data_IF_903802434222
#
_entry.id   IF_903802434222
#
_cell.length_a   1.000
_cell.length_b   1.000
_cell.length_c   1.000
_cell.angle_alpha   90.00
_cell.angle_beta   90.00
_cell.angle_gamma   90.00
#
_symmetry.space_group_name_H-M   'P 1'
#
loop_
_entity.id
_entity.type
_entity.pdbx_description
1 polymer ?
#
# COMPACT_ATOMS: atom_id res chain seq x y z
N UNK A 1 60.46 12.43 -9.97
CA UNK A 1 60.23 11.90 -10.86
C UNK A 1 59.03 11.87 -11.59
N UNK A 2 58.75 12.75 -12.44
CA UNK A 2 57.25 13.17 -13.48
C UNK A 2 57.20 11.85 -14.36
N UNK A 3 55.91 11.11 -14.09
CA UNK A 3 55.40 10.09 -15.20
C UNK A 3 54.48 10.54 -15.96
N UNK A 4 54.35 11.37 -16.95
CA UNK A 4 53.28 11.67 -17.90
C UNK A 4 53.02 10.39 -18.87
N UNK A 5 51.82 9.78 -18.74
CA UNK A 5 51.36 9.09 -19.90
C UNK A 5 50.25 10.36 -20.84
N UNK A 6 50.51 9.96 -22.15
CA UNK A 6 49.66 10.92 -23.46
C UNK A 6 48.29 9.91 -23.63
N UNK A 7 47.39 10.81 -23.67
CA UNK A 7 46.11 10.75 -24.14
C UNK A 7 45.98 10.39 -26.39
N UNK A 8 45.70 9.61 -26.54
CA UNK A 8 45.68 9.39 -28.16
C UNK A 8 44.26 9.33 -28.26
N UNK A 9 43.82 10.59 -28.90
CA UNK A 9 42.99 11.00 -29.83
C UNK A 9 42.78 10.23 -31.09
N UNK A 10 41.75 9.72 -32.19
CA UNK A 10 41.66 9.12 -33.00
C UNK A 10 39.55 9.27 -33.30
N UNK A 11 39.54 10.75 -34.23
CA UNK A 11 37.63 10.60 -34.14
C UNK A 11 37.46 9.76 -35.21
N UNK A 12 35.93 9.90 -35.64
CA UNK A 12 35.23 9.71 -36.84
C UNK A 12 33.67 10.25 -36.56
N UNK A 13 33.32 11.65 -36.72
CA UNK A 13 31.95 11.87 -36.71
C UNK A 13 31.30 12.04 -38.41
N UNK A 14 30.52 11.01 -38.51
CA UNK A 14 29.60 11.02 -39.50
C UNK A 14 28.29 11.86 -38.98
N UNK A 15 27.84 12.60 -40.17
CA UNK A 15 26.35 13.31 -40.14
C UNK A 15 25.73 12.50 -41.09
N UNK A 16 24.68 12.26 -40.56
CA UNK A 16 23.71 11.89 -41.41
C UNK A 16 22.46 13.18 -41.29
N UNK A 17 21.89 13.27 -42.53
CA UNK A 17 21.06 14.57 -42.76
C UNK A 17 19.35 13.90 -42.54
N UNK A 18 18.92 15.17 -41.90
CA UNK A 18 17.52 14.64 -41.23
C UNK A 18 16.86 15.30 -43.04
N UNK A 19 15.58 14.48 -43.46
CA UNK A 19 15.25 14.83 -44.47
C UNK A 19 13.11 14.75 -44.11
N UNK A 20 12.76 16.13 -43.64
CA UNK A 20 11.29 16.15 -43.88
C UNK A 20 10.53 15.88 -44.91
N UNK A 21 9.46 15.14 -44.91
CA UNK A 21 8.97 15.24 -46.24
C UNK A 21 7.35 15.05 -45.56
N UNK A 22 7.01 16.33 -46.05
CA UNK A 22 5.67 16.75 -45.38
C UNK A 22 4.34 16.30 -46.98
N UNK A 23 3.20 15.80 -46.62
CA UNK A 23 2.56 15.33 -47.34
C UNK A 23 1.11 16.02 -47.16
N UNK A 24 0.68 17.14 -47.91
CA UNK A 24 -0.70 17.69 -47.88
C UNK A 24 -2.22 16.44 -47.93
N UNK A 25 -2.89 16.76 -47.55
CA UNK A 25 -4.25 16.58 -47.51
C UNK A 25 -4.55 17.31 -49.25
N UNK A 26 -6.03 16.91 -49.84
CA UNK A 26 -6.55 17.05 -50.83
C UNK A 26 -7.64 16.01 -50.81
N UNK A 27 -9.22 17.17 -50.05
CA UNK A 27 -10.24 16.86 -49.61
C UNK A 27 -11.03 16.81 -51.21
N UNK A 28 -11.77 15.98 -51.71
CA UNK A 28 -12.78 16.22 -53.04
C UNK A 28 -14.13 15.28 -52.48
N UNK A 29 -15.17 15.89 -52.59
CA UNK A 29 -16.52 15.63 -52.07
C UNK A 29 -17.22 14.73 -53.12
N UNK A 30 -17.72 13.60 -52.72
CA UNK A 30 -19.04 12.58 -53.83
C UNK A 30 -20.10 12.50 -52.94
N UNK A 31 -21.66 12.68 -53.33
CA UNK A 31 -22.86 12.56 -52.92
C UNK A 31 -23.66 11.42 -52.93
N UNK A 32 -24.07 10.72 -51.80
CA UNK A 32 -25.47 10.34 -52.02
C UNK A 32 -25.19 8.50 -52.81
N UNK A 33 -25.73 7.52 -52.11
CA UNK A 33 -27.59 7.43 -51.77
C UNK A 33 -27.48 6.08 -51.24
N UNK A 34 -28.57 5.43 -50.52
CA UNK A 34 -29.13 4.33 -49.84
C UNK A 34 -29.61 3.53 -50.81
N UNK A 35 -29.71 2.25 -50.34
CA UNK A 35 -30.96 2.16 -49.36
C UNK A 35 -31.13 0.90 -47.99
N UNK A 36 -32.01 0.79 -47.16
CA UNK A 36 -32.96 -0.06 -46.68
C UNK A 36 -32.56 -1.58 -45.96
N UNK A 37 -32.29 -1.44 -44.94
CA UNK A 37 -32.68 -2.46 -44.17
C UNK A 37 -32.06 -3.68 -44.06
N UNK A 38 -31.46 -4.61 -42.73
CA UNK A 38 -31.22 -5.45 -42.42
C UNK A 38 -30.70 -5.52 -40.77
N UNK A 39 -31.74 -5.18 -39.80
CA UNK A 39 -31.65 -5.64 -38.51
C UNK A 39 -30.31 -7.05 -38.20
N UNK A 40 -29.16 -6.92 -37.87
CA UNK A 40 -28.00 -7.39 -37.40
C UNK A 40 -27.65 -7.46 -35.96
N UNK A 41 -28.21 -8.21 -35.27
CA UNK A 41 -27.66 -8.13 -34.24
C UNK A 41 -26.34 -8.07 -33.48
N UNK A 42 -25.10 -7.17 -33.46
CA UNK A 42 -24.13 -6.64 -33.43
C UNK A 42 -23.25 -7.58 -31.97
N UNK A 43 -22.56 -8.37 -32.03
CA UNK A 43 -21.78 -9.56 -31.17
C UNK A 43 -21.05 -8.35 -30.00
N UNK A 44 -21.40 -8.77 -28.97
CA UNK A 44 -20.79 -7.92 -27.94
C UNK A 44 -19.01 -8.18 -27.91
N UNK A 45 -18.45 -6.86 -27.62
CA UNK A 45 -17.31 -6.75 -27.54
C UNK A 45 -16.42 -7.46 -26.11
N UNK A 46 -15.50 -8.07 -25.83
CA UNK A 46 -14.94 -8.65 -24.94
C UNK A 46 -14.26 -7.89 -23.80
N UNK A 47 -14.63 -6.21 -24.35
CA UNK A 47 -13.62 -5.58 -22.87
C UNK A 47 -14.36 -5.02 -22.17
N UNK A 48 -15.20 -5.72 -21.89
CA UNK A 48 -15.95 -5.54 -20.16
C UNK A 48 -14.84 -5.63 -19.25
N UNK A 49 -14.38 -4.16 -18.88
CA UNK A 49 -13.28 -3.92 -17.36
C UNK A 49 -14.23 -4.80 -16.23
N UNK A 50 -13.63 -5.65 -15.60
CA UNK A 50 -14.14 -6.49 -14.28
C UNK A 50 -14.81 -5.13 -13.57
N UNK A 51 -16.10 -4.61 -13.57
CA UNK A 51 -16.87 -3.94 -12.70
C UNK A 51 -16.25 -4.44 -11.05
N UNK A 52 -15.92 -3.10 -9.95
CA UNK A 52 -15.31 -3.58 -9.06
C UNK A 52 -16.48 -4.16 -8.17
N UNK A 53 -16.68 -5.61 -7.86
CA UNK A 53 -17.65 -6.04 -7.01
C UNK A 53 -17.60 -5.89 -5.94
N UNK A 54 -19.21 -5.81 -5.13
CA UNK A 54 -19.36 -4.82 -3.68
C UNK A 54 -18.18 -4.66 -2.95
N UNK A 55 -17.87 -3.88 -2.34
CA UNK A 55 -16.79 -3.59 -0.86
C UNK A 55 -17.86 -4.25 0.04
N UNK A 56 -17.26 -5.67 0.12
CA UNK A 56 -17.83 -5.85 1.71
C UNK A 56 -16.91 -5.17 2.46
N UNK A 57 -17.87 -4.58 3.34
CA UNK A 57 -17.42 -3.63 4.29
C UNK A 57 -16.46 -4.54 5.56
N UNK A 58 -16.24 -3.42 6.29
CA UNK A 58 -15.17 -3.98 7.82
C UNK A 58 -15.66 -5.51 8.26
N UNK A 59 -14.43 -6.01 8.69
CA UNK A 59 -14.61 -7.43 9.23
C UNK A 59 -15.79 -7.16 10.59
N UNK A 60 -16.06 -6.05 11.48
CA UNK A 60 -17.04 -5.86 12.40
C UNK A 60 -18.71 -6.45 11.47
N UNK A 61 -18.50 -5.85 10.11
CA UNK A 61 -19.96 -6.56 9.63
C UNK A 61 -20.22 -8.05 9.34
N UNK A 62 -18.56 -8.87 9.51
CA UNK A 62 -19.04 -10.25 9.35
C UNK A 62 -19.04 -10.46 10.95
N UNK A 63 -19.34 -9.67 11.93
CA UNK A 63 -19.73 -10.03 13.43
C UNK A 63 -18.21 -10.40 14.05
N UNK A 64 -16.66 -10.01 13.26
CA UNK A 64 -15.66 -9.90 14.23
C UNK A 64 -15.66 -8.81 15.50
N UNK A 65 -15.50 -9.32 16.53
CA UNK A 65 -15.38 -8.70 17.78
C UNK A 65 -13.79 -8.14 17.82
N UNK A 66 -13.73 -6.48 17.76
CA UNK A 66 -12.56 -6.18 18.15
C UNK A 66 -12.90 -4.71 19.44
N UNK A 67 -12.14 -4.61 20.17
CA UNK A 67 -11.52 -3.26 21.00
C UNK A 67 -11.43 -2.07 20.83
N UNK A 68 -12.14 -1.34 21.52
CA UNK A 68 -11.87 -0.07 20.50
C UNK A 68 -13.44 0.69 19.84
N UNK A 69 -13.31 2.13 19.92
CA UNK A 69 -14.17 2.81 18.97
C UNK A 69 -13.53 3.57 17.65
N UNK A 70 -14.23 2.61 16.73
CA UNK A 70 -13.72 3.38 15.36
C UNK A 70 -14.14 4.78 15.31
N UNK A 71 -13.41 5.46 13.76
CA UNK A 71 -13.50 6.52 13.43
C UNK A 71 -14.97 6.50 13.24
N UNK A 72 -14.98 7.50 11.75
CA UNK A 72 -16.18 7.72 11.03
C UNK A 72 -16.39 6.46 9.99
N UNK A 73 -14.78 6.25 9.66
CA UNK A 73 -14.66 5.65 8.15
C UNK A 73 -14.25 4.12 8.89
N UNK A 74 -13.84 3.89 9.88
CA UNK A 74 -12.58 3.05 10.61
C UNK A 74 -11.41 2.72 9.50
N UNK A 75 -11.11 4.17 9.00
CA UNK A 75 -10.20 4.10 8.46
C UNK A 75 -8.66 5.30 8.08
N UNK A 76 -7.85 5.12 8.19
CA UNK A 76 -6.78 5.89 8.42
C UNK A 76 -6.83 7.62 8.11
N UNK A 77 -7.62 7.89 7.22
CA UNK A 77 -8.45 9.62 6.48
C UNK A 77 -9.41 9.34 7.73
N UNK A 78 -9.98 8.72 9.12
CA UNK A 78 -10.42 9.38 9.99
C UNK A 78 -9.57 10.46 10.53
N UNK A 79 -8.12 10.27 10.42
CA UNK A 79 -7.40 11.45 10.93
C UNK A 79 -7.24 12.85 9.74
N UNK A 80 -7.82 14.42 10.60
CA UNK A 80 -8.11 15.13 9.70
C UNK A 80 -6.75 15.67 8.54
N UNK A 81 -7.07 15.83 7.68
CA UNK A 81 -6.22 15.82 6.59
C UNK A 81 -5.37 14.66 5.91
N UNK A 82 -5.58 13.47 6.37
CA UNK A 82 -5.52 12.20 5.82
C UNK A 82 -5.54 12.00 4.39
N UNK A 83 -5.05 12.09 3.19
CA UNK A 83 -5.78 11.56 1.87
C UNK A 83 -4.97 10.14 1.53
N UNK A 84 -5.63 9.77 0.89
CA UNK A 84 -5.00 8.02 0.25
C UNK A 84 -5.69 8.37 -1.13
N UNK A 85 -4.74 7.59 -2.30
CA UNK A 85 -4.94 7.75 -3.59
C UNK A 85 -4.31 6.12 -3.88
N UNK A 86 -4.71 5.43 -4.83
CA UNK A 86 -4.29 3.95 -5.15
C UNK A 86 -4.66 3.90 -6.49
N UNK A 87 -3.41 3.16 -7.35
CA UNK A 87 -3.67 2.30 -8.44
C UNK A 87 -3.56 1.04 -8.08
N UNK A 88 -4.33 0.52 -9.42
CA UNK A 88 -4.39 -0.96 -8.80
C UNK A 88 -4.23 -1.61 -10.53
N UNK A 89 -3.49 -2.29 -10.74
CA UNK A 89 -3.08 -2.62 -12.46
C UNK A 89 -3.16 -4.42 -12.31
N UNK A 90 -4.24 -4.97 -12.91
CA UNK A 90 -4.63 -6.24 -13.33
C UNK A 90 -4.78 -6.16 -14.58
N UNK A 91 -3.69 -6.87 -15.51
CA UNK A 91 -4.04 -7.55 -16.47
C UNK A 91 -3.12 -8.76 -17.39
N UNK A 92 -3.69 -9.24 -18.10
CA UNK A 92 -3.17 -10.78 -19.18
C UNK A 92 -3.44 -11.93 -17.82
N UNK A 93 -3.37 -12.86 -18.09
CA UNK A 93 -3.53 -14.11 -17.74
C UNK A 93 -2.42 -15.16 -18.42
N UNK A 94 -2.45 -16.85 -17.28
CA UNK A 94 -1.99 -17.91 -17.82
C UNK A 94 -0.06 -17.49 -17.81
N UNK A 95 0.26 -18.10 -18.53
CA UNK A 95 2.16 -18.30 -18.47
C UNK A 95 2.61 -17.16 -18.19
N UNK A 96 3.51 -16.75 -17.27
CA UNK A 96 4.48 -15.34 -16.76
C UNK A 96 5.24 -15.60 -18.05
N UNK A 97 5.46 -14.61 -18.83
CA UNK A 97 6.70 -14.27 -19.75
C UNK A 97 6.71 -12.41 -18.93
N UNK A 98 8.09 -12.59 -18.69
CA UNK A 98 8.85 -11.18 -17.73
C UNK A 98 8.94 -10.13 -18.92
N UNK A 99 8.16 -8.83 -18.69
CA UNK A 99 8.12 -7.72 -19.54
C UNK A 99 6.68 -8.12 -20.18
N UNK A 100 5.94 -9.04 -19.89
CA UNK A 100 4.54 -9.21 -20.86
C UNK A 100 3.07 -9.31 -19.77
N UNK A 101 3.79 -9.88 -18.65
CA UNK A 101 2.64 -10.24 -17.09
C UNK A 101 2.29 -11.66 -17.72
N UNK A 102 1.23 -12.42 -16.71
CA UNK A 102 0.17 -11.84 -16.18
C UNK A 102 0.69 -10.52 -15.02
N UNK A 103 -0.14 -9.39 -15.17
CA UNK A 103 0.46 -8.43 -14.24
C UNK A 103 -0.45 -8.11 -12.90
N UNK A 104 -0.47 -8.39 -11.19
CA UNK A 104 -0.87 -8.23 -10.38
C UNK A 104 -0.70 -7.16 -9.48
N UNK A 105 -0.40 -5.66 -9.69
CA UNK A 105 0.78 -4.94 -8.68
C UNK A 105 -0.31 -3.92 -8.54
N UNK A 106 0.17 -2.69 -7.97
CA UNK A 106 -0.09 -1.31 -7.82
C UNK A 106 0.59 -0.65 -7.12
N UNK A 107 -0.16 0.94 -6.83
CA UNK A 107 0.76 1.33 -5.51
C UNK A 107 -0.22 2.41 -4.52
N UNK A 108 -0.33 2.35 -3.55
CA UNK A 108 -1.06 3.13 -2.94
C UNK A 108 -0.12 3.81 -1.98
N UNK A 109 -0.88 5.49 -1.79
CA UNK A 109 -0.14 6.71 -1.45
C UNK A 109 -0.60 7.46 -0.39
N UNK A 110 -0.22 7.81 0.62
CA UNK A 110 -0.86 8.58 1.71
C UNK A 110 0.09 9.56 2.31
N UNK A 111 -0.66 11.06 1.94
CA UNK A 111 -0.36 12.34 2.19
C UNK A 111 -0.70 12.37 3.63
N UNK A 112 0.23 12.82 4.28
CA UNK A 112 -0.07 13.14 5.78
C UNK A 112 -1.15 14.46 5.93
N UNK A 113 -0.84 15.61 5.01
CA UNK A 113 -1.79 16.84 5.47
C UNK A 113 -2.27 17.26 4.11
N UNK A 114 -2.69 16.13 3.42
CA UNK A 114 -2.91 16.21 1.93
C UNK A 114 -2.43 16.39 0.76
N UNK A 115 -2.20 16.43 -0.23
CA UNK A 115 -1.71 16.90 -1.67
C UNK A 115 -0.87 17.37 -1.93
N UNK A 116 -1.45 18.93 -2.12
CA UNK A 116 -0.79 20.02 -1.74
C UNK A 116 -0.27 20.75 -0.87
N UNK A 117 0.06 20.02 0.74
CA UNK A 117 0.56 20.26 1.25
C UNK A 117 2.36 20.37 1.10
N UNK A 118 3.10 21.91 1.56
CA UNK A 118 4.37 21.80 1.18
C UNK A 118 5.17 21.45 2.86
N UNK A 119 4.37 21.57 4.01
CA UNK A 119 4.78 21.44 5.16
C UNK A 119 5.02 19.87 5.46
N UNK A 120 5.60 19.59 6.53
CA UNK A 120 6.07 18.20 6.61
C UNK A 120 5.67 18.00 8.03
N UNK A 121 5.58 16.70 8.06
CA UNK A 121 4.72 16.51 9.80
C UNK A 121 5.97 15.57 10.61
N UNK A 122 5.66 15.61 11.91
CA UNK A 122 7.08 14.60 12.72
C UNK A 122 6.50 13.21 12.68
N UNK A 123 7.72 12.56 12.25
CA UNK A 123 7.48 10.94 12.04
C UNK A 123 8.19 10.48 12.68
N UNK A 124 8.20 8.85 12.88
CA UNK A 124 9.09 7.81 13.55
C UNK A 124 8.71 6.60 12.82
N UNK A 125 9.80 5.93 12.70
CA UNK A 125 9.49 4.38 12.20
C UNK A 125 9.87 3.73 13.26
N UNK A 126 9.62 1.89 13.11
CA UNK A 126 9.98 0.61 13.70
C UNK A 126 10.14 -0.58 13.19
N UNK A 127 11.15 -1.01 12.92
CA UNK A 127 11.22 -2.06 12.16
C UNK A 127 11.13 -3.72 13.03
N UNK A 128 10.56 -4.91 12.88
CA UNK A 128 10.18 -5.80 13.22
C UNK A 128 11.29 -6.72 12.92
N UNK A 129 10.75 -6.72 11.31
CA UNK A 129 12.18 -7.34 10.49
C UNK A 129 12.85 -6.52 9.50
N UNK A 130 13.96 -6.29 8.91
CA UNK A 130 14.36 -5.71 8.24
C UNK A 130 14.91 -6.20 6.97
N UNK A 131 14.10 -7.46 6.77
CA UNK A 131 14.71 -7.81 5.05
C UNK A 131 13.80 -7.31 4.26
N UNK A 132 13.41 -5.98 4.25
CA UNK A 132 12.24 -5.31 2.97
C UNK A 132 13.58 -3.93 2.66
N UNK A 133 12.77 -3.14 1.63
CA UNK A 133 12.96 -1.57 1.72
C UNK A 133 11.64 -0.76 2.16
N UNK A 134 12.24 0.17 2.60
CA UNK A 134 11.54 1.73 3.16
C UNK A 134 12.28 2.55 2.71
N UNK A 135 12.66 3.38 1.65
CA UNK A 135 13.05 4.42 1.26
C UNK A 135 13.00 5.55 2.12
N UNK A 136 13.51 6.27 2.27
CA UNK A 136 12.87 8.17 3.31
C UNK A 136 13.46 7.74 4.68
N UNK A 137 13.55 6.75 5.19
CA UNK A 137 13.30 6.21 7.04
C UNK A 137 14.74 6.67 7.18
N UNK A 138 15.75 7.01 6.58
CA UNK A 138 17.30 7.56 7.10
C UNK A 138 16.64 9.11 7.81
N UNK A 139 16.13 9.70 6.92
CA UNK A 139 15.87 10.92 7.18
C UNK A 139 14.92 11.34 7.97
N UNK A 140 13.68 10.35 8.32
CA UNK A 140 12.98 10.40 9.32
C UNK A 140 13.56 9.93 10.59
N UNK A 141 14.82 9.10 10.75
CA UNK A 141 15.44 9.24 12.22
C UNK A 141 16.23 10.00 12.46
N UNK A 142 16.87 10.90 11.58
CA UNK A 142 18.05 11.55 11.63
C UNK A 142 17.14 12.86 12.28
N UNK A 143 16.07 13.28 11.57
CA UNK A 143 15.48 14.89 11.24
C UNK A 143 14.36 14.55 12.12
N UNK A 144 13.74 13.44 12.28
CA UNK A 144 12.17 13.04 12.95
C UNK A 144 11.16 13.66 12.04
N UNK A 145 11.01 13.90 10.91
CA UNK A 145 10.88 14.46 9.97
C UNK A 145 9.91 13.84 8.51
N UNK A 146 8.90 13.78 7.87
CA UNK A 146 8.45 13.52 6.78
C UNK A 146 7.73 14.44 5.94
N UNK A 147 8.34 14.82 4.82
CA UNK A 147 8.11 15.35 3.69
C UNK A 147 7.15 14.44 2.47
N UNK A 148 6.04 14.72 2.58
CA UNK A 148 5.40 14.61 1.29
C UNK A 148 4.49 13.00 1.44
N UNK A 149 4.19 12.45 0.48
CA UNK A 149 3.95 10.78 0.57
C UNK A 149 4.21 9.97 1.16
N UNK A 150 3.70 8.92 1.87
CA UNK A 150 4.35 7.78 2.23
C UNK A 150 3.56 6.94 0.94
N UNK A 151 4.85 6.15 0.39
CA UNK A 151 3.73 5.03 -1.11
C UNK A 151 4.26 3.60 -0.66
N UNK A 152 3.40 2.83 -0.62
CA UNK A 152 3.37 1.63 -0.71
C UNK A 152 3.49 0.51 -1.83
N UNK A 153 4.24 -0.43 -2.58
CA UNK A 153 3.62 -0.88 -3.42
C UNK A 153 4.45 -2.39 -3.61
N UNK A 154 4.47 -3.22 -4.92
CA UNK A 154 5.71 -4.13 -4.85
C UNK A 154 7.01 -3.62 -5.39
N UNK A 155 7.56 -4.79 -5.12
CA UNK A 155 9.23 -4.37 -4.55
C UNK A 155 10.00 -4.53 -6.10
N UNK A 156 9.33 -4.65 -6.62
CA UNK A 156 10.32 -4.52 -8.49
C UNK A 156 9.41 -3.25 -8.69
N UNK A 157 8.49 -2.54 -8.06
CA UNK A 157 8.07 -0.54 -8.54
C UNK A 157 8.71 -0.11 -7.74
N UNK A 158 9.93 -0.01 -6.82
CA UNK A 158 10.24 1.02 -5.54
C UNK A 158 10.89 1.87 -6.53
N UNK A 159 12.10 1.95 -7.36
CA UNK A 159 12.31 2.71 -8.10
C UNK A 159 11.47 3.76 -9.14
N UNK A 160 10.67 3.36 -9.84
CA UNK A 160 9.82 3.85 -10.57
C UNK A 160 8.62 5.07 -9.61
N UNK A 161 8.43 4.42 -8.31
CA UNK A 161 7.06 4.62 -7.74
C UNK A 161 8.15 6.50 -7.02
N UNK A 162 9.49 5.98 -6.42
CA UNK A 162 10.76 7.14 -5.73
C UNK A 162 10.39 7.78 -6.85
N UNK A 163 11.14 7.71 -8.11
CA UNK A 163 11.12 8.67 -9.05
C UNK A 163 9.80 9.81 -9.58
N UNK A 164 8.58 8.93 -9.39
CA UNK A 164 7.77 9.22 -9.99
C UNK A 164 6.97 10.24 -9.02
N UNK A 165 6.95 10.26 -7.95
CA UNK A 165 6.56 10.61 -6.52
C UNK A 165 7.64 12.35 -6.80
N UNK A 166 8.97 12.35 -7.47
CA UNK A 166 9.62 13.22 -7.14
C UNK A 166 9.47 14.08 -8.74
N UNK A 167 9.02 13.15 -9.72
CA UNK A 167 8.79 14.10 -11.19
C UNK A 167 7.03 14.76 -11.00
N UNK A 168 6.48 14.05 -10.09
CA UNK A 168 5.04 14.74 -9.81
C UNK A 168 5.33 15.96 -8.91
N UNK A 169 5.67 15.92 -7.87
CA UNK A 169 6.50 17.29 -6.75
C UNK A 169 6.68 18.29 -7.40
N UNK A 170 7.26 18.41 -8.50
CA UNK A 170 8.11 19.42 -9.41
C UNK A 170 7.08 19.66 -10.92
N UNK A 171 6.27 19.10 -10.94
CA UNK A 171 5.12 19.91 -12.19
C UNK A 171 4.86 20.87 -11.78
N UNK A 172 4.67 22.55 -13.17
CA UNK A 172 4.33 23.54 -12.89
C UNK A 172 3.42 23.57 -11.98
N UNK A 173 3.37 24.73 -11.40
CA UNK A 173 2.23 25.11 -10.42
C UNK A 173 1.68 24.19 -9.29
N UNK A 174 2.61 23.52 -8.67
CA UNK A 174 1.80 21.74 -7.84
C UNK A 174 2.83 22.62 -6.52
N UNK A 175 4.01 22.90 -6.43
CA UNK A 175 4.89 22.80 -5.82
C UNK A 175 6.10 24.41 -5.94
N UNK A 176 5.88 25.24 -4.92
CA UNK A 176 6.87 26.65 -5.48
C UNK A 176 8.14 25.94 -5.75
N UNK A 177 9.32 26.36 -6.65
CA UNK A 177 10.65 25.69 -6.68
C UNK A 177 11.75 25.65 -5.79
N UNK A 178 11.14 26.33 -4.59
CA UNK A 178 11.66 26.44 -3.29
C UNK A 178 11.35 25.15 -2.75
N UNK A 179 10.66 24.32 -2.59
CA UNK A 179 10.09 23.32 -1.89
C UNK A 179 10.56 21.74 -2.19
N UNK A 180 10.67 21.85 -3.59
CA UNK A 180 10.70 20.73 -4.47
C UNK A 180 12.45 19.97 -3.60
N UNK A 181 12.86 20.62 -2.51
CA UNK A 181 14.14 20.08 -1.87
C UNK A 181 13.39 19.01 -0.56
N UNK A 182 12.39 19.53 -0.19
CA UNK A 182 11.71 18.93 0.63
C UNK A 182 10.88 17.42 0.04
N UNK A 183 11.23 16.97 -1.38
CA UNK A 183 10.87 16.21 -2.22
C UNK A 183 11.39 14.99 -2.78
N UNK A 184 12.89 15.34 -1.56
CA UNK A 184 13.84 14.59 -2.57
C UNK A 184 14.11 12.89 -2.06
N UNK A 185 13.66 12.73 -1.15
CA UNK A 185 13.90 11.90 -0.20
C UNK A 185 12.38 11.00 0.23
N UNK A 186 11.50 10.92 -1.09
CA UNK A 186 10.37 10.11 -0.65
C UNK A 186 10.73 8.76 0.30
N UNK A 187 9.37 8.41 0.70
CA UNK A 187 8.93 7.49 1.42
C UNK A 187 8.08 6.43 1.24
N UNK A 188 8.75 5.28 0.28
CA UNK A 188 8.67 4.31 -0.27
C UNK A 188 8.68 2.82 0.11
N UNK A 189 7.37 2.09 0.71
CA UNK A 189 7.89 0.93 0.98
C UNK A 189 7.50 -0.27 0.32
N UNK A 190 8.24 -1.44 0.61
CA UNK A 190 7.52 -2.34 -0.35
C UNK A 190 7.00 -3.80 0.24
N UNK A 191 6.19 -4.62 -0.08
CA UNK A 191 5.87 -6.16 -0.27
C UNK A 191 6.37 -6.82 -1.31
N UNK A 192 6.50 -8.09 -1.95
CA UNK A 192 6.60 -8.61 -2.69
C UNK A 192 5.54 -9.60 -2.70
N UNK A 193 4.90 -9.14 -4.35
CA UNK A 193 3.88 -10.12 -4.77
C UNK A 193 4.44 -11.04 -6.00
N UNK A 194 5.29 -11.82 -5.88
CA UNK A 194 5.59 -12.59 -6.63
C UNK A 194 5.38 -13.56 -6.65
N UNK A 195 4.36 -14.43 -6.06
CA UNK A 195 3.50 -15.45 -6.61
C UNK A 195 2.34 -15.23 -7.65
N UNK A 196 2.22 -13.97 -7.81
CA UNK A 196 1.10 -13.91 -8.57
C UNK A 196 1.42 -12.58 -9.83
N UNK A 197 2.32 -11.78 -9.74
CA UNK A 197 2.65 -10.82 -10.76
C UNK A 197 4.15 -10.82 -11.18
N UNK A 198 4.37 -10.59 -12.40
CA UNK A 198 5.87 -10.03 -12.74
C UNK A 198 6.08 -9.05 -12.18
N UNK A 199 7.19 -9.64 -11.63
CA UNK A 199 7.78 -8.84 -10.85
C UNK A 199 8.53 -7.75 -11.41
N UNK A 200 9.35 -8.51 -11.99
CA UNK A 200 10.72 -8.19 -12.93
C UNK A 200 10.06 -7.68 -14.24
N UNK A 201 9.38 -7.80 -14.96
CA UNK A 201 8.57 -7.36 -16.16
C UNK A 201 8.77 -5.37 -15.89
N UNK A 202 8.92 -4.91 -14.97
CA UNK A 202 8.41 -3.56 -14.81
C UNK A 202 7.13 -2.72 -15.12
N UNK A 203 6.09 -3.45 -14.54
CA UNK A 203 4.71 -3.01 -15.13
C UNK A 203 4.10 -1.88 -14.84
N UNK A 204 4.52 -1.44 -14.28
CA UNK A 204 4.50 0.16 -13.66
C UNK A 204 4.82 1.26 -14.25
N UNK A 205 4.13 2.26 -15.17
CA UNK A 205 4.81 2.89 -15.33
C UNK A 205 5.18 4.75 -14.45
N UNK A 206 5.76 5.47 -14.54
CA UNK A 206 5.36 6.56 -13.76
C UNK A 206 3.62 7.73 -14.18
N UNK A 207 2.75 7.14 -15.07
CA UNK A 207 1.55 7.69 -15.30
C UNK A 207 0.50 6.71 -14.07
N UNK A 208 1.14 5.81 -14.02
CA UNK A 208 0.26 4.79 -13.39
C UNK A 208 0.44 5.39 -11.66
N UNK A 209 2.02 5.90 -11.65
CA UNK A 209 1.71 6.72 -9.74
C UNK A 209 1.17 7.62 -9.88
N UNK A 210 1.19 8.56 -11.00
CA UNK A 210 0.86 9.93 -10.84
C UNK A 210 -0.80 10.09 -10.22
N UNK A 211 -1.44 8.55 -11.31
CA UNK A 211 -3.07 8.36 -10.97
C UNK A 211 -3.03 8.26 -9.47
N UNK A 212 -2.08 7.56 -8.76
CA UNK A 212 -2.39 7.06 -7.39
C UNK A 212 -2.23 8.65 -6.77
N UNK A 213 -1.04 9.22 -6.88
CA UNK A 213 -0.74 10.41 -6.20
C UNK A 213 -2.20 11.74 -6.85
N UNK A 214 -2.39 11.88 -8.04
CA UNK A 214 -3.63 12.96 -8.15
C UNK A 214 -5.25 12.30 -7.93
N UNK A 215 -5.44 11.19 -7.62
CA UNK A 215 -6.54 10.61 -7.27
C UNK A 215 -6.54 10.18 -5.47
N UNK A 216 -5.78 10.96 -4.77
CA UNK A 216 -5.97 10.78 -3.01
C UNK A 216 -6.62 11.97 -2.76
N UNK A 217 -7.29 11.50 -1.53
CA UNK A 217 -8.88 11.85 -1.42
C UNK A 217 -8.75 11.41 0.38
N UNK A 218 -9.47 12.21 1.37
CA UNK A 218 -10.07 11.68 2.66
C UNK A 218 -11.45 10.60 2.54
N UNK A 219 -12.12 10.29 3.41
CA UNK A 219 -13.51 9.72 3.38
C UNK A 219 -12.91 7.71 3.27
N UNK A 220 -13.73 7.29 2.86
CA UNK A 220 -14.05 5.73 2.89
C UNK A 220 -12.59 5.04 2.40
N UNK A 221 -11.97 4.94 2.27
CA UNK A 221 -10.27 3.79 1.92
C UNK A 221 -10.98 2.29 1.29
N UNK A 222 -10.58 2.19 -0.02
CA UNK A 222 -10.88 1.03 -0.57
C UNK A 222 -9.31 -0.12 0.17
N UNK A 223 -10.06 -1.38 0.09
CA UNK A 223 -9.74 -2.29 0.75
C UNK A 223 -9.67 -3.73 0.00
N UNK A 224 -8.33 -4.64 0.41
CA UNK A 224 -8.29 -5.64 -0.10
C UNK A 224 -7.33 -5.74 -1.36
N UNK A 225 -7.78 -6.10 -2.35
CA UNK A 225 -6.87 -6.59 -4.08
C UNK A 225 -6.57 -5.33 -4.60
N UNK A 226 -6.18 -3.98 -3.77
CA UNK A 226 -6.25 -2.56 -4.71
C UNK A 226 -5.03 -2.03 -4.40
N UNK A 227 -4.34 -0.98 -4.77
CA UNK A 227 -3.17 -0.11 -4.80
C UNK A 227 -2.27 -1.50 -5.13
N UNK A 228 -1.15 -0.82 -4.10
CA UNK A 228 0.17 -1.72 -3.36
C UNK A 228 -0.21 -2.90 -3.28
N UNK A 229 -1.59 -3.46 -2.49
CA UNK A 229 -1.93 -4.74 -1.83
C UNK A 229 -2.57 -6.25 -2.97
N UNK A 230 -2.46 -5.53 -4.42
CA UNK A 230 -3.36 -5.99 -5.36
C UNK A 230 -3.03 -7.60 -5.33
N UNK A 231 -1.72 -7.89 -5.61
CA UNK A 231 -0.80 -9.17 -5.62
C UNK A 231 -0.36 -9.91 -4.51
N UNK A 232 -0.58 -9.63 -3.51
CA UNK A 232 -0.50 -9.78 -1.90
C UNK A 232 -0.78 -10.78 -1.19
N UNK A 233 -0.11 -11.97 -0.80
CA UNK A 233 -0.62 -12.92 -0.12
C UNK A 233 -0.07 -12.82 1.72
N UNK A 234 -1.13 -13.13 2.17
CA UNK A 234 -1.47 -12.85 3.61
C UNK A 234 -1.59 -14.26 4.75
N UNK A 235 -0.98 -14.71 5.83
CA UNK A 235 -1.33 -16.43 6.43
C UNK A 235 -2.30 -17.24 5.27
N UNK A 236 -1.53 -17.24 3.95
CA UNK A 236 -1.56 -18.39 3.08
C UNK A 236 -3.20 -17.83 2.30
N UNK A 237 -3.73 -17.13 2.33
CA UNK A 237 -5.56 -16.50 2.24
C UNK A 237 -4.40 -15.28 1.70
N UNK A 238 -5.45 -14.55 0.55
CA UNK A 238 -5.52 -13.41 -0.51
C UNK A 238 -5.26 -12.21 0.68
N UNK A 239 -3.84 -11.45 0.64
CA UNK A 239 -3.56 -10.33 1.36
C UNK A 239 -4.42 -9.29 0.73
N UNK A 240 -3.52 -8.05 1.51
CA UNK A 240 -3.67 -6.88 0.36
C UNK A 240 -3.84 -5.61 1.26
N UNK A 241 -4.91 -4.64 0.94
CA UNK A 241 -4.53 -3.15 1.61
C UNK A 241 -5.86 -3.40 2.53
N UNK A 242 -5.38 -3.12 3.76
CA UNK A 242 -6.53 -2.97 5.23
C UNK A 242 -6.20 -1.98 5.91
N UNK A 243 -7.39 -1.35 6.66
CA UNK A 243 -7.55 0.31 7.44
C UNK A 243 -8.48 -0.07 8.56
N UNK A 244 -8.52 0.34 9.74
CA UNK A 244 -8.98 0.86 10.80
C UNK A 244 -8.58 1.77 11.60
N UNK A 245 -9.27 2.65 12.42
CA UNK A 245 -9.11 3.75 12.74
C UNK A 245 -9.47 3.21 15.01
N UNK A 246 -8.94 4.20 15.77
CA UNK A 246 -9.59 4.30 16.82
C UNK A 246 -9.57 5.86 17.40
N UNK A 247 -10.73 6.23 18.15
CA UNK A 247 -10.97 7.48 18.57
C UNK A 247 -10.27 6.96 20.03
N UNK A 248 -9.42 8.05 20.74
CA UNK A 248 -8.73 7.80 22.05
C UNK A 248 -9.38 9.30 22.84
N UNK A 249 -9.60 8.74 23.81
CA UNK A 249 -9.71 9.96 24.72
C UNK A 249 -8.57 10.45 26.15
N UNK A 250 -7.92 11.89 25.97
CA UNK A 250 -6.96 11.74 26.76
C UNK A 250 -6.99 13.56 27.33
N UNK A 251 -7.17 13.65 28.49
CA UNK A 251 -7.34 14.70 28.89
C UNK A 251 -8.82 15.93 28.75
N UNK A 252 -10.00 14.78 28.63
CA UNK A 252 -11.25 15.17 27.92
C UNK A 252 -10.96 15.55 26.64
N UNK A 253 -10.02 15.45 25.70
CA UNK A 253 -9.97 15.78 24.18
C UNK A 253 -9.59 14.15 23.31
N UNK A 254 -10.99 14.26 22.39
CA UNK A 254 -10.62 13.23 21.48
C UNK A 254 -9.45 13.11 20.42
N UNK A 255 -8.79 12.27 20.22
CA UNK A 255 -7.88 12.38 18.97
C UNK A 255 -7.99 10.69 18.22
N UNK A 256 -7.85 10.53 17.40
CA UNK A 256 -7.45 9.44 16.22
C UNK A 256 -6.20 8.75 15.99
N UNK A 257 -6.32 7.64 16.58
CA UNK A 257 -5.07 6.95 15.83
C UNK A 257 -5.94 6.07 14.30
N UNK A 258 -5.58 6.07 13.31
CA UNK A 258 -5.87 5.68 12.24
C UNK A 258 -4.56 4.87 11.57
N UNK A 259 -4.95 3.56 10.88
CA UNK A 259 -4.06 3.18 10.49
C UNK A 259 -4.42 2.56 9.09
N UNK A 260 -3.20 2.27 8.33
CA UNK A 260 -3.36 1.45 6.83
C UNK A 260 -2.20 0.60 6.81
N UNK A 261 -2.34 -1.01 6.03
CA UNK A 261 -1.54 -1.75 6.28
C UNK A 261 -1.30 -2.18 4.57
N UNK A 262 -0.50 -2.57 4.48
CA UNK A 262 -0.45 -3.82 2.64
C UNK A 262 0.63 -4.68 3.50
N UNK A 263 -0.41 -5.74 3.47
CA UNK A 263 -0.73 -7.15 4.17
C UNK A 263 0.01 -7.99 3.29
N UNK A 264 1.32 -8.74 3.36
CA UNK A 264 1.48 -9.87 2.76
C UNK A 264 2.64 -10.75 3.39
N UNK A 265 2.35 -10.90 5.01
CA UNK A 265 2.75 -11.58 5.58
C UNK A 265 2.02 -13.18 6.30
N UNK A 266 2.66 -13.72 7.70
CA UNK A 266 1.98 -14.51 8.14
C UNK A 266 2.33 -15.93 7.52
N UNK A 267 1.47 -17.06 8.35
CA UNK A 267 1.60 -18.43 8.30
C UNK A 267 0.13 -19.18 8.41
N UNK A 268 -0.40 -19.72 7.49
CA UNK A 268 -1.49 -20.05 8.07
C UNK A 268 -1.74 -20.74 9.11
N UNK A 269 -1.08 -21.68 9.62
CA UNK A 269 -1.20 -22.47 10.80
C UNK A 269 -1.12 -21.45 12.23
N UNK A 270 -0.53 -19.84 11.55
CA UNK A 270 -0.49 -18.91 12.79
C UNK A 270 -1.69 -18.33 13.07
N UNK A 271 -2.52 -17.84 11.93
CA UNK A 271 -3.95 -17.22 12.05
C UNK A 271 -4.64 -17.09 12.81
N UNK A 272 -4.92 -16.68 14.07
CA UNK A 272 -5.19 -16.04 15.15
C UNK A 272 -6.41 -14.58 14.62
N UNK A 273 -7.64 -15.29 14.73
CA UNK A 273 -8.62 -13.47 14.34
C UNK A 273 -9.89 -13.61 15.83
N UNK A 274 -9.69 -12.24 16.39
CA UNK A 274 -10.18 -12.58 17.92
C UNK A 274 -9.99 -13.72 18.80
N UNK A 275 -8.81 -14.12 19.23
CA UNK A 275 -8.32 -15.18 19.80
C UNK A 275 -8.70 -16.80 19.05
N UNK A 276 -9.28 -16.85 18.12
CA UNK A 276 -9.72 -18.44 17.23
C UNK A 276 -9.29 -18.24 16.43
N UNK A 277 -8.55 -20.02 16.39
CA UNK A 277 -7.56 -20.39 15.50
C UNK A 277 -7.77 -20.99 14.29
N UNK A 278 -8.01 -19.80 13.53
CA UNK A 278 -9.19 -19.68 12.22
C UNK A 278 -8.28 -20.29 11.36
N UNK A 279 -6.73 -20.02 11.53
CA UNK A 279 -5.31 -21.03 10.43
C UNK A 279 -5.75 -22.59 10.82
N UNK A 280 -5.79 -22.67 11.98
CA UNK A 280 -5.77 -24.38 11.96
C UNK A 280 -7.24 -25.04 11.93
N UNK A 281 -8.42 -24.50 11.51
CA UNK A 281 -9.60 -24.72 11.51
C UNK A 281 -9.89 -24.62 10.17
N UNK A 282 -9.23 -23.79 9.42
CA UNK A 282 -9.51 -23.83 7.86
C UNK A 282 -8.07 -24.15 7.01
N UNK A 283 -7.68 -25.36 7.17
CA UNK A 283 -6.60 -26.45 6.13
C UNK A 283 -6.56 -26.60 5.13
N UNK A 284 -8.14 -26.24 4.28
CA UNK A 284 -7.94 -26.28 3.04
C UNK A 284 -7.55 -24.55 2.55
N UNK A 285 -7.80 -24.22 0.92
CA UNK A 285 -8.09 -23.38 0.39
C UNK A 285 -6.44 -22.55 0.44
N UNK A 286 -5.84 -23.65 0.31
CA UNK A 286 -3.93 -22.97 0.07
C UNK A 286 -3.75 -22.35 -1.02
N UNK A 287 -3.12 -21.68 -1.02
CA UNK A 287 -2.02 -20.95 -2.47
C UNK A 287 -1.88 -22.14 -3.51
N UNK A 288 -2.23 -22.19 -4.55
CA UNK A 288 -1.86 -23.05 -5.60
C UNK A 288 -0.88 -22.23 -6.94
N UNK A 289 0.68 -22.03 -6.19
CA UNK A 289 1.64 -21.94 -6.95
C UNK A 289 1.75 -22.75 -8.05
N UNK A 290 1.80 -22.02 -9.24
CA UNK A 290 2.65 -23.06 -10.74
C UNK A 290 3.28 -22.72 -11.07
N UNK A 291 4.20 -23.70 -11.94
CA UNK A 291 5.54 -22.90 -12.54
C UNK A 291 6.57 -23.13 -11.87
N UNK A 292 8.37 -22.81 -12.38
CA UNK A 292 9.08 -22.41 -11.57
C UNK A 292 9.19 -21.29 -10.55
N UNK A 293 9.53 -21.62 -9.38
CA UNK A 293 9.59 -20.61 -8.39
C UNK A 293 10.85 -19.58 -8.25
N UNK A 294 10.86 -18.92 -8.92
CA UNK A 294 12.53 -17.94 -8.45
C UNK A 294 12.85 -17.79 -7.29
N UNK A 295 13.93 -18.12 -6.82
CA UNK A 295 14.19 -18.71 -5.71
C UNK A 295 14.05 -19.86 -4.74
N UNK A 296 13.52 -20.90 -5.51
CA UNK A 296 13.45 -22.44 -4.71
C UNK A 296 14.43 -22.95 -4.51
N UNK A 297 15.29 -22.26 -3.60
CA UNK A 297 16.45 -22.74 -2.63
C UNK A 297 16.30 -24.07 -1.90
N UNK A 298 15.11 -23.88 -1.39
CA UNK A 298 14.68 -24.56 -0.07
C UNK A 298 13.36 -26.06 -0.55
N UNK A 299 13.97 -27.05 -0.16
CA UNK A 299 13.53 -28.24 -0.66
C UNK A 299 11.94 -28.35 0.17
N UNK A 300 11.27 -27.18 0.58
CA UNK A 300 9.70 -27.42 1.29
C UNK A 300 8.67 -26.76 0.00
N UNK A 301 9.11 -26.18 -0.42
CA UNK A 301 7.68 -25.70 -1.72
C UNK A 301 7.14 -24.60 -0.47
N UNK A 302 7.93 -24.16 0.17
CA UNK A 302 7.41 -22.71 1.26
C UNK A 302 7.81 -21.36 0.93
N UNK A 303 8.83 -21.34 -0.27
CA UNK A 303 9.33 -19.92 -0.53
C UNK A 303 8.27 -18.75 -1.35
N UNK A 304 7.36 -17.88 -0.56
CA UNK A 304 6.99 -16.58 -0.67
C UNK A 304 7.73 -15.76 0.32
N UNK A 305 8.46 -14.87 -0.20
CA UNK A 305 8.78 -14.07 0.65
C UNK A 305 7.91 -13.13 1.22
N UNK A 306 7.52 -12.91 2.52
CA UNK A 306 6.52 -12.14 3.39
C UNK A 306 7.29 -10.80 4.04
N UNK A 307 6.16 -9.97 3.86
CA UNK A 307 6.21 -8.54 4.49
C UNK A 307 5.03 -8.13 4.80
N UNK A 308 5.06 -6.92 6.58
CA UNK A 308 4.07 -6.38 6.10
C UNK A 308 4.38 -4.71 6.21
N UNK A 309 3.78 -3.83 5.71
CA UNK A 309 3.88 -2.40 6.07
C UNK A 309 2.96 -1.88 6.96
N UNK A 310 2.94 -1.19 7.75
CA UNK A 310 2.32 -0.37 8.87
C UNK A 310 2.49 1.18 8.71
N UNK A 311 1.05 1.93 8.25
CA UNK A 311 1.38 3.30 8.74
C UNK A 311 0.63 3.85 9.49
N UNK A 312 0.77 4.43 10.28
CA UNK A 312 0.21 4.97 11.51
C UNK A 312 -0.11 6.60 11.43
N UNK A 313 -1.20 6.87 11.16
CA UNK A 313 -1.22 8.51 11.30
C UNK A 313 -1.81 8.92 12.93
N UNK A 314 -2.00 9.89 13.26
CA UNK A 314 -2.50 10.66 14.58
C UNK A 314 -2.68 12.12 14.14
N UNK A 315 -3.98 12.69 14.89
CA UNK A 315 -3.79 13.87 14.97
C UNK A 315 -3.44 14.52 16.94
N UNK A 316 -2.84 13.23 17.27
CA UNK A 316 -1.83 13.91 19.02
C UNK A 316 -0.76 14.42 18.72
N UNK A 317 -0.21 15.50 19.31
CA UNK A 317 0.59 16.20 18.89
C UNK A 317 2.26 15.17 19.55
N UNK A 318 2.24 14.69 18.57
CA UNK A 318 3.89 13.91 19.33
C UNK A 318 4.83 14.59 18.64
N UNK A 319 6.20 13.96 19.55
CA UNK A 319 7.21 14.54 19.02
C UNK A 319 8.20 13.32 17.92
N UNK A 320 8.73 13.06 17.52
CA UNK A 320 9.21 12.29 17.07
C UNK A 320 9.35 11.04 17.52
N UNK A 321 10.50 11.47 18.78
CA UNK A 321 10.63 9.97 19.54
C UNK A 321 9.29 9.17 20.22
N UNK A 322 8.24 9.92 20.51
CA UNK A 322 7.05 9.50 21.06
C UNK A 322 6.23 8.71 19.50
N UNK A 323 6.45 9.69 18.23
CA UNK A 323 5.84 8.51 17.26
C UNK A 323 6.62 6.84 16.64
N UNK A 324 7.99 7.02 16.98
CA UNK A 324 8.85 5.78 17.32
C UNK A 324 8.60 4.88 18.01
N UNK A 325 7.89 5.54 19.08
CA UNK A 325 7.31 4.66 20.49
C UNK A 325 5.51 3.87 19.85
N UNK A 326 5.04 4.88 19.40
CA UNK A 326 3.78 4.34 19.02
C UNK A 326 3.83 3.06 17.69
N UNK A 327 4.70 3.54 16.61
CA UNK A 327 5.00 3.08 15.82
C UNK A 327 5.57 1.28 15.91
N UNK A 328 6.48 1.00 17.22
CA UNK A 328 6.26 -0.28 17.63
C UNK A 328 5.42 -1.16 18.18
N UNK A 329 4.07 -0.61 18.20
CA UNK A 329 3.01 -0.68 18.70
C UNK A 329 2.30 -1.97 17.71
N UNK A 330 2.50 -1.27 16.55
CA UNK A 330 2.23 -2.47 15.57
C UNK A 330 2.52 -3.40 15.25
N UNK A 331 3.74 -3.95 15.87
CA UNK A 331 4.24 -5.58 15.83
C UNK A 331 3.33 -5.88 16.83
N UNK A 332 3.17 -5.32 17.63
CA UNK A 332 1.69 -5.66 18.82
C UNK A 332 0.66 -6.02 18.24
N UNK A 333 0.24 -5.25 16.95
CA UNK A 333 -1.58 -5.55 16.87
C UNK A 333 -1.13 -6.83 16.02
N UNK A 334 -0.21 -7.00 15.33
CA UNK A 334 0.46 -7.87 14.08
C UNK A 334 0.56 -9.50 14.60
N UNK A 335 0.91 -9.20 16.04
CA UNK A 335 0.94 -10.25 16.79
C UNK A 335 0.02 -11.07 17.65
N UNK A 336 -1.24 -10.13 17.51
CA UNK A 336 -2.49 -11.02 17.98
C UNK A 336 -2.93 -11.63 16.89
N UNK A 337 -2.32 -11.78 15.78
CA UNK A 337 -3.24 -12.48 14.67
C UNK A 337 -2.27 -13.59 14.12
N UNK A 338 -0.86 -14.38 15.40
CA UNK A 338 -0.23 -14.75 14.79
C UNK A 338 1.20 -14.56 14.04
N UNK A 339 1.15 -13.28 13.77
CA UNK A 339 2.40 -13.45 13.17
C UNK A 339 3.55 -13.08 14.47
N UNK A 340 5.01 -13.32 13.83
CA UNK A 340 6.10 -13.32 14.29
C UNK A 340 7.07 -13.24 13.79
N UNK A 341 6.84 -12.47 13.50
CA UNK A 341 8.48 -11.75 11.87
C UNK A 341 9.12 -12.70 11.53
N UNK A 342 8.58 -13.54 10.27
CA UNK A 342 9.49 -14.53 9.98
C UNK A 342 10.70 -13.81 9.27
N UNK A 343 11.90 -15.02 9.17
CA UNK A 343 13.03 -14.63 9.04
C UNK A 343 13.40 -13.99 7.70
N UNK A 344 12.68 -13.77 6.59
CA UNK A 344 12.48 -13.01 5.12
C UNK A 344 11.43 -12.66 5.26
N UNK A 345 10.54 -12.19 6.47
CA UNK A 345 9.50 -11.44 6.37
C UNK A 345 9.98 -9.90 6.37
N UNK A 346 9.43 -8.57 5.17
CA UNK A 346 10.38 -7.16 5.90
C UNK A 346 8.56 -6.59 6.76
N UNK A 347 8.84 -6.67 7.87
CA UNK A 347 7.84 -6.19 8.97
C UNK A 347 8.46 -4.58 9.41
N UNK A 348 7.71 -3.42 8.67
CA UNK A 348 7.94 -2.01 9.03
C UNK A 348 6.65 -1.30 9.05
N UNK A 349 6.91 -0.67 10.31
CA UNK A 349 5.82 0.73 10.80
C UNK A 349 6.73 2.11 10.58
N UNK A 350 5.89 3.07 9.56
CA UNK A 350 5.87 4.40 10.41
C UNK A 350 4.57 4.88 10.78
N UNK A 351 5.22 5.85 11.84
CA UNK A 351 3.79 6.73 12.01
C UNK A 351 4.60 8.04 12.28
N UNK A 352 3.39 9.15 11.84
CA UNK A 352 3.12 10.64 11.55
C UNK A 352 2.21 11.39 12.45
N UNK A 353 2.33 12.44 12.87
CA UNK A 353 1.31 13.78 13.75
C UNK A 353 0.79 14.27 12.68
N UNK A 354 -0.16 14.68 12.36
CA UNK A 354 -0.86 15.55 11.37
C UNK A 354 -0.65 17.11 12.36
N UNK A 355 -0.29 16.88 13.56
CA UNK A 355 -0.43 17.84 14.76
C UNK A 355 0.98 18.21 14.93
N UNK A 356 2.09 17.67 14.82
CA UNK A 356 3.08 17.80 14.75
C UNK A 356 3.98 18.46 13.14
N UNK A 357 3.32 20.09 12.66
CA UNK A 357 3.97 20.07 11.86
C UNK A 357 5.02 21.36 11.53
N UNK A 358 5.52 21.14 10.13
CA UNK A 358 6.87 21.92 10.13
C UNK A 358 7.04 22.83 8.91
N UNK A 359 7.35 23.60 8.56
CA UNK A 359 7.87 24.29 7.71
C UNK A 359 8.71 23.39 6.00
N UNK A 360 8.69 24.09 5.24
CA UNK A 360 9.36 23.41 4.24
C UNK A 360 11.08 23.37 4.52
N UNK A 361 11.47 24.15 5.64
CA UNK A 361 12.81 24.29 6.61
C UNK A 361 12.81 22.86 7.30
N UNK A 362 11.58 22.64 7.68
CA UNK A 362 11.87 22.03 9.39
C UNK A 362 11.39 22.61 10.56
N UNK A 363 11.35 23.70 9.77
CA UNK A 363 11.06 24.85 11.57
C UNK A 363 9.58 24.36 12.08
N UNK A 364 9.33 24.27 13.39
CA UNK A 364 8.26 23.99 13.99
C UNK A 364 6.76 25.39 13.86
N UNK A 365 5.64 24.50 13.19
CA UNK A 365 4.42 25.40 13.08
C UNK A 365 3.54 25.37 14.43
N UNK A 366 3.85 24.21 15.14
CA UNK A 366 2.88 23.98 16.23
C UNK A 366 3.60 23.61 17.30
N UNK A 367 3.20 24.11 18.66
CA UNK A 367 3.96 23.47 19.67
C UNK A 367 2.87 23.01 21.08
N UNK A 368 2.54 21.58 21.25
CA UNK A 368 2.19 21.46 21.76
C UNK A 368 2.53 19.76 22.59
N UNK A 369 3.35 19.24 23.55
CA UNK A 369 3.81 18.48 23.86
C UNK A 369 2.80 17.72 24.95
N UNK A 370 2.78 15.94 24.78
CA UNK A 370 2.29 15.29 25.49
C UNK A 370 3.58 14.85 26.29
N UNK A 371 3.34 14.75 27.61
CA UNK A 371 3.81 13.98 28.51
C UNK A 371 4.11 12.56 28.30
N UNK A 372 5.72 12.00 27.66
CA UNK A 372 5.98 10.63 27.75
C UNK A 372 5.79 9.87 29.17
N UNK A 373 5.73 10.62 30.15
CA UNK A 373 5.53 10.06 31.37
C UNK A 373 4.40 9.51 31.98
N UNK A 374 3.15 10.27 31.35
CA UNK A 374 2.08 10.03 31.62
C UNK A 374 1.24 8.75 30.95
N UNK A 375 1.79 7.64 31.78
CA UNK A 375 0.79 6.19 31.70
C UNK A 375 -0.86 6.35 30.89
N UNK A 376 -1.57 7.37 31.22
CA UNK A 376 -2.76 7.07 30.84
C UNK A 376 -2.78 7.71 29.59
N UNK A 377 -1.88 8.92 29.08
CA UNK A 377 -2.00 9.44 28.01
C UNK A 377 -1.51 8.34 26.76
N UNK A 378 -0.25 8.33 27.17
CA UNK A 378 0.61 7.47 26.30
C UNK A 378 0.11 6.03 25.91
N UNK A 379 -0.70 5.10 26.81
CA UNK A 379 -1.42 3.92 26.68
C UNK A 379 -2.44 3.65 26.24
N UNK A 380 -3.33 5.16 26.41
CA UNK A 380 -4.30 5.16 25.38
C UNK A 380 -4.29 5.30 23.81
N UNK A 381 -2.95 5.98 23.52
CA UNK A 381 -2.71 6.15 21.96
C UNK A 381 -2.22 4.50 21.41
N UNK A 382 -0.90 4.14 22.58
CA UNK A 382 -0.37 2.81 22.68
C UNK A 382 -1.42 1.90 21.99
N UNK A 383 -2.57 1.51 22.46
CA UNK A 383 -4.11 0.55 22.79
C UNK A 383 -4.53 0.87 21.42
N UNK A 384 -4.66 2.25 20.96
CA UNK A 384 -5.19 2.54 19.83
C UNK A 384 -4.26 1.92 18.53
N UNK A 385 -3.38 2.03 18.90
CA UNK A 385 -2.15 1.61 17.56
C UNK A 385 -2.38 0.09 17.69
N UNK A 386 -2.28 -0.41 18.45
CA UNK A 386 -2.17 -1.94 18.67
C UNK A 386 -3.81 -2.94 18.31
N UNK A 387 -4.97 -2.03 18.63
CA UNK A 387 -6.42 -2.29 18.48
C UNK A 387 -6.56 -2.09 16.32
N UNK A 388 -6.13 -1.21 16.27
CA UNK A 388 -6.24 -0.55 14.86
C UNK A 388 -5.22 -1.14 13.61
N UNK A 389 -4.24 -1.41 14.01
CA UNK A 389 -3.31 -2.58 13.54
C UNK A 389 -3.83 -3.53 13.73
N UNK A 390 -4.41 -4.65 14.23
CA UNK A 390 -5.28 -5.50 14.66
C UNK A 390 -5.78 -5.38 13.21
N UNK A 391 -7.01 -4.82 13.72
CA UNK A 391 -8.31 -5.05 12.89
C UNK A 391 -7.87 -4.30 11.58
N UNK A 392 -7.14 -3.72 11.25
CA UNK A 392 -6.61 -3.11 9.67
C UNK A 392 -6.25 -4.64 8.90
N UNK A 393 -5.10 -5.23 9.39
CA UNK A 393 -4.74 -6.91 8.79
C UNK A 393 -5.99 -7.39 8.67
N UNK A 394 -6.81 -7.55 9.60
CA UNK A 394 -8.02 -8.65 9.44
C UNK A 394 -8.64 -7.49 8.62
N UNK A 395 -9.46 -6.61 8.62
CA UNK A 395 -9.69 -6.12 7.28
C UNK A 395 -9.33 -6.43 5.54
N UNK A 396 -7.55 -6.13 5.80
CA UNK A 396 -7.14 -6.82 4.57
C UNK A 396 -7.32 -7.96 3.87
N UNK A 397 -8.12 -8.92 4.82
CA UNK A 397 -8.21 -10.41 4.79
C UNK A 397 -9.28 -10.21 4.26
N UNK A 398 -10.64 -9.60 5.14
CA UNK A 398 -11.92 -9.88 4.86
C UNK A 398 -12.16 -9.17 3.42
N UNK A 399 -11.31 -8.28 3.17
CA UNK A 399 -11.75 -7.24 1.91
C UNK A 399 -10.97 -8.16 0.98
N UNK A 400 -10.33 -8.75 0.96
CA UNK A 400 -9.52 -9.69 -0.38
C UNK A 400 -10.64 -10.39 -0.88
N UNK A 401 -10.48 -10.80 -2.55
CA UNK A 401 -11.02 -11.80 -3.34
C UNK A 401 -9.95 -12.54 -3.68
N UNK A 402 -10.29 -14.02 -4.17
CA UNK A 402 -9.70 -14.97 -4.62
C UNK A 402 -8.97 -14.33 -5.87
N UNK A 403 -7.95 -14.45 -6.23
CA UNK A 403 -6.89 -13.88 -7.85
C UNK A 403 -6.46 -15.15 -8.16
N UNK A 404 -6.61 -15.21 -9.53
CA UNK A 404 -5.56 -15.88 -10.18
C UNK A 404 -4.64 -14.63 -11.05
N UNK A 405 -3.37 -15.57 -10.83
CA UNK A 405 -2.26 -14.58 -11.94
C UNK A 405 -1.78 -15.67 -12.34
N UNK A 406 0.29 -14.92 -12.09
CA UNK A 406 1.01 -15.67 -12.75
C UNK A 406 1.13 -17.10 -12.77
N UNK A 407 1.40 -17.84 -14.12
CA UNK A 407 1.57 -19.22 -14.50
C UNK A 407 -0.21 -20.04 -13.68
N UNK A 408 -1.16 -19.37 -14.01
CA UNK A 408 -2.39 -19.80 -13.65
C UNK A 408 -2.47 -19.86 -11.72
N UNK A 409 -1.69 -19.29 -11.31
CA UNK A 409 -1.33 -19.45 -9.77
C UNK A 409 -2.62 -19.07 -9.19
N UNK A 410 -3.03 -19.47 -8.09
CA UNK A 410 -4.26 -19.04 -7.39
C UNK A 410 -4.33 -19.04 -6.17
N UNK A 411 -5.25 -17.51 -5.15
CA UNK A 411 -4.82 -17.39 -3.72
C UNK A 411 -5.58 -17.14 -3.52
N UNK A 412 -6.78 -18.45 -2.30
CA UNK A 412 -8.02 -17.98 -1.68
C UNK A 412 -8.08 -17.34 -1.07
N UNK A 413 -9.30 -16.32 -1.34
CA UNK A 413 -10.15 -15.33 -0.04
C UNK A 413 -10.38 -16.12 1.25
N UNK A 414 -10.01 -15.62 2.60
CA UNK A 414 -10.76 -16.09 3.56
C UNK A 414 -12.41 -16.29 3.24
N UNK A 415 -12.67 -17.47 3.61
CA UNK A 415 -14.41 -17.63 3.76
C UNK A 415 -14.67 -17.37 5.01
N UNK A 416 -15.84 -15.99 4.06
CA UNK A 416 -16.57 -15.51 5.46
C UNK A 416 -17.61 -16.45 6.33
N UNK A 417 -18.06 -17.54 5.33
CA UNK A 417 -19.27 -18.06 6.05
C UNK A 417 -18.52 -18.71 6.90
N UNK A 418 -17.27 -19.32 6.66
CA UNK A 418 -16.15 -20.75 7.65
C UNK A 418 -15.69 -19.41 8.75
N UNK A 419 -15.40 -18.14 8.66
CA UNK A 419 -15.44 -17.56 9.55
C UNK A 419 -16.14 -16.97 10.43
N UNK A 420 -17.51 -16.51 10.09
CA UNK A 420 -18.23 -16.54 10.75
C UNK A 420 -18.98 -17.64 12.45
N UNK A 421 -18.91 -19.12 11.42
CA UNK A 421 -19.05 -19.73 11.88
C UNK A 421 -18.09 -20.55 13.02
N UNK A 422 -16.83 -20.40 12.28
CA UNK A 422 -15.87 -20.40 13.59
C UNK A 422 -16.18 -19.64 14.80
N UNK A 423 -16.26 -17.89 14.65
CA UNK A 423 -16.60 -16.98 15.20
C UNK A 423 -17.89 -17.75 16.43
N UNK A 424 -18.81 -18.07 15.83
CA UNK A 424 -19.97 -18.78 16.39
C UNK A 424 -19.46 -19.61 17.42
N UNK A 425 -18.96 -20.71 16.76
CA UNK A 425 -18.27 -22.15 17.49
C UNK A 425 -17.58 -21.50 18.90
N UNK A 426 -16.88 -20.59 18.78
CA UNK A 426 -15.38 -20.31 19.86
C UNK A 426 -16.39 -19.54 20.58
N UNK A 427 -17.65 -18.82 20.42
CA UNK A 427 -18.53 -18.19 21.14
C UNK A 427 -17.46 -16.52 21.64
N UNK A 428 -17.22 -16.46 20.51
CA UNK A 428 -16.38 -14.81 19.68
C UNK A 428 -17.55 -14.27 18.50
N UNK A 429 -18.38 -14.65 18.18
CA UNK A 429 -19.44 -13.90 17.26
C UNK A 429 -19.84 -12.57 18.14
N UNK A 430 -19.83 -11.59 17.27
CA UNK A 430 -20.64 -10.16 17.75
C UNK A 430 -20.96 -9.72 16.99
N UNK A 431 -22.78 -10.11 16.89
CA UNK A 431 -23.71 -9.76 16.06
C UNK A 431 -23.70 -7.87 15.08
N UNK A 432 -23.84 -7.97 13.92
CA UNK A 432 -23.60 -6.29 13.74
C UNK A 432 -24.76 -5.60 13.95
N UNK A 433 -24.68 -4.85 15.24
CA UNK A 433 -25.98 -3.69 15.27
C UNK A 433 -26.15 -3.11 13.95
N UNK A 434 -27.42 -3.55 14.10
CA UNK A 434 -28.91 -3.14 13.21
C UNK A 434 -28.95 -1.63 12.79
#
# INVERSE_FOLDING_TARGET
MTGRWRAARTGRRRAVRFGFLALALAVGPALASGPARAQQSSPRSPNSEPTPSPQVGPARQLGVPFSGTPGRFDAITDVPGVEVGMTTLIRGEGKLIRGQGPVRTGVTVIFPLGKRAAEGVGAGRAVSNGTGEFTGMEIVDETGLLFGPVALTGTGNIAVVRQGIIDWSTRPGFLAPREWIARLLPAVGETLDLGLNDVFGHPMAPRDVYAALDSASGGPVAQGNVGGGTGMVSYGFKGGTGTASRIVRIGGRSYVVGVLIQANNGSRRSLTIAGVPVGREITDLRPRFEGPRLGDTTTTGAAVKHSLLVVIATNAPLVPHQLRRLARRAGVGSARLGSFGGNLSGDFAVAFSTAARFDDRGTPVTATILDDWNEATMDALFEGSVQATEEAEVNALVAARTMTGADGSTVYALPHDRLVALLERYGRYAPPKR
#
